data_IF_145217362962
#
_entry.id   IF_145217362962
#
_cell.length_a   1.000
_cell.length_b   1.000
_cell.length_c   1.000
_cell.angle_alpha   90.00
_cell.angle_beta   90.00
_cell.angle_gamma   90.00
#
_symmetry.space_group_name_H-M   'P 1'
#
loop_
_entity.id
_entity.type
_entity.pdbx_description
1 polymer ?
#
# COMPACT_ATOMS: atom_id res chain seq x y z
N UNK A 1 -40.11 17.25 61.44
CA UNK A 1 -39.83 18.47 61.52
C UNK A 1 -38.38 18.71 60.96
N UNK A 2 -38.83 19.98 60.82
CA UNK A 2 -37.36 20.32 59.68
C UNK A 2 -36.04 21.03 60.21
N UNK A 3 -35.34 21.35 59.38
CA UNK A 3 -33.74 22.53 59.54
C UNK A 3 -32.86 21.06 60.06
N UNK A 4 -31.58 21.67 59.56
CA UNK A 4 -30.91 22.39 59.15
C UNK A 4 -29.43 22.53 57.69
N UNK A 5 -29.53 23.53 56.88
CA UNK A 5 -28.31 23.40 56.18
C UNK A 5 -27.28 23.21 57.04
N UNK A 6 -26.26 23.37 56.05
CA UNK A 6 -25.03 24.16 56.01
C UNK A 6 -23.38 24.09 56.15
N UNK A 7 -22.82 23.35 55.13
CA UNK A 7 -20.90 23.71 55.87
C UNK A 7 -20.31 22.71 55.69
N UNK A 8 -19.30 22.94 54.69
CA UNK A 8 -17.77 22.50 54.57
C UNK A 8 -17.29 21.73 55.73
N UNK A 9 -16.43 20.37 54.90
CA UNK A 9 -15.22 19.55 55.35
C UNK A 9 -14.99 18.46 54.80
N UNK A 10 -13.53 18.50 53.63
CA UNK A 10 -12.96 17.43 53.41
C UNK A 10 -13.53 17.05 51.84
N UNK A 11 -12.23 16.99 50.91
CA UNK A 11 -10.98 16.61 50.76
C UNK A 11 -10.22 16.41 49.68
N UNK A 12 -8.80 17.03 49.74
CA UNK A 12 -8.31 17.26 48.16
C UNK A 12 -7.69 16.03 48.15
N UNK A 13 -8.29 15.06 47.13
CA UNK A 13 -7.62 14.08 46.09
C UNK A 13 -7.29 14.58 44.89
N UNK A 14 -5.84 14.66 44.87
CA UNK A 14 -5.32 14.19 43.09
C UNK A 14 -5.26 12.94 42.68
N UNK A 15 -6.29 12.78 41.51
CA UNK A 15 -6.30 11.99 40.94
C UNK A 15 -5.97 12.09 39.54
N UNK A 16 -4.10 11.72 39.52
CA UNK A 16 -4.08 11.53 37.81
C UNK A 16 -4.73 10.52 37.48
N UNK A 17 -5.71 10.33 36.20
CA UNK A 17 -6.17 9.60 35.18
C UNK A 17 -4.72 9.40 34.43
N UNK A 18 -4.08 8.21 34.52
CA UNK A 18 -3.32 7.59 33.40
C UNK A 18 -4.16 7.30 32.60
N UNK A 19 -4.25 7.82 31.30
CA UNK A 19 -4.82 7.31 29.93
C UNK A 19 -4.06 6.11 29.33
N UNK A 20 -4.54 4.96 29.32
CA UNK A 20 -4.39 3.79 28.66
C UNK A 20 -4.02 3.64 27.82
N UNK A 21 -2.73 4.14 26.60
CA UNK A 21 -2.42 3.83 25.32
C UNK A 21 -2.50 2.38 25.15
N UNK A 22 -3.71 2.01 24.57
CA UNK A 22 -3.93 0.66 24.23
C UNK A 22 -3.25 0.61 22.88
N UNK A 23 -1.53 0.76 22.91
CA UNK A 23 -1.13 -0.68 21.80
C UNK A 23 -1.88 -2.16 21.79
N UNK A 24 -2.27 -1.83 20.48
CA UNK A 24 -2.09 -3.36 19.46
C UNK A 24 -0.86 -3.97 19.41
N UNK A 25 -0.91 -5.11 20.02
CA UNK A 25 -0.09 -6.03 19.40
C UNK A 25 -0.73 -7.07 18.63
N UNK A 26 0.11 -6.83 17.06
CA UNK A 26 -0.52 -7.85 16.46
C UNK A 26 0.60 -9.41 16.95
N UNK A 27 -0.39 -10.25 16.90
CA UNK A 27 -0.02 -11.75 17.08
C UNK A 27 0.99 -12.32 16.08
N UNK A 28 1.60 -12.76 16.44
CA UNK A 28 2.73 -13.85 15.08
C UNK A 28 1.86 -14.94 14.38
N UNK A 29 2.22 -14.53 13.06
CA UNK A 29 1.55 -15.14 12.05
C UNK A 29 3.43 -16.23 12.27
N UNK A 30 3.27 -17.53 12.40
CA UNK A 30 4.36 -18.43 12.73
C UNK A 30 4.37 -19.12 10.75
N UNK A 31 5.51 -18.55 10.56
CA UNK A 31 5.78 -19.00 9.14
C UNK A 31 7.83 -19.31 9.75
N UNK A 32 7.29 -21.19 9.87
CA UNK A 32 8.45 -21.28 10.03
C UNK A 32 9.65 -21.84 9.07
N UNK A 33 10.64 -20.62 9.09
CA UNK A 33 12.09 -21.02 8.28
C UNK A 33 12.71 -21.56 8.67
N UNK A 34 13.13 -22.61 8.66
CA UNK A 34 14.12 -23.44 8.86
C UNK A 34 15.70 -22.90 8.47
N UNK A 35 16.06 -22.36 10.29
CA UNK A 35 17.61 -22.13 10.12
C UNK A 35 18.37 -22.95 9.42
N UNK A 36 19.80 -22.83 9.10
CA UNK A 36 21.00 -23.51 8.65
C UNK A 36 21.86 -22.26 9.10
N UNK A 37 22.62 -22.27 9.94
CA UNK A 37 23.81 -21.51 10.49
C UNK A 37 25.18 -22.46 10.40
N UNK A 38 25.79 -21.42 9.56
CA UNK A 38 26.78 -21.14 9.83
C UNK A 38 27.95 -20.43 9.80
N UNK A 39 29.32 -20.29 10.34
CA UNK A 39 29.82 -19.42 10.67
C UNK A 39 30.45 -18.46 9.73
N UNK A 40 31.44 -17.20 9.75
CA UNK A 40 31.82 -16.54 9.69
C UNK A 40 33.53 -16.68 9.29
N UNK A 41 33.46 -16.50 8.10
CA UNK A 41 35.28 -16.45 7.34
C UNK A 41 35.60 -15.20 6.61
N UNK A 42 36.71 -14.32 6.48
CA UNK A 42 36.64 -13.20 6.17
C UNK A 42 37.05 -13.47 4.84
N UNK A 43 37.69 -11.92 4.01
CA UNK A 43 38.34 -11.11 3.14
C UNK A 43 38.33 -11.35 1.89
N UNK A 44 37.94 -10.13 1.42
CA UNK A 44 39.18 -9.78 -0.40
C UNK A 44 37.98 -9.22 -1.46
N UNK A 45 38.04 -8.28 -1.82
CA UNK A 45 38.05 -7.43 -3.02
C UNK A 45 37.82 -8.19 -4.20
N UNK A 46 36.69 -8.21 -5.17
CA UNK A 46 36.92 -7.09 -6.82
C UNK A 46 35.80 -7.95 -7.44
N UNK A 47 34.97 -7.04 -8.27
CA UNK A 47 34.48 -6.90 -9.55
C UNK A 47 33.10 -7.97 -10.23
N UNK A 48 32.71 -6.42 -9.74
CA UNK A 48 30.84 -6.60 -10.37
C UNK A 48 31.12 -7.74 -12.04
N UNK A 49 29.73 -8.98 -11.42
CA UNK A 49 28.91 -9.69 -12.75
C UNK A 49 27.57 -9.53 -12.54
N UNK A 50 27.40 -9.04 -13.47
CA UNK A 50 25.32 -9.55 -13.44
C UNK A 50 25.09 -11.03 -13.70
N UNK A 51 24.86 -11.63 -12.59
CA UNK A 51 24.32 -13.14 -11.97
C UNK A 51 23.16 -13.25 -12.42
N UNK A 52 22.49 -13.22 -13.98
CA UNK A 52 21.07 -13.74 -13.87
C UNK A 52 20.40 -14.68 -13.20
N UNK A 53 19.95 -14.30 -12.29
CA UNK A 53 19.39 -15.47 -11.32
C UNK A 53 17.91 -16.39 -12.22
N UNK A 54 18.46 -17.63 -12.34
CA UNK A 54 17.28 -18.31 -12.36
C UNK A 54 16.17 -18.35 -11.87
N UNK A 55 15.34 -17.57 -11.52
CA UNK A 55 14.29 -17.72 -11.00
C UNK A 55 13.20 -18.65 -11.98
N UNK A 56 12.62 -19.77 -11.55
CA UNK A 56 11.63 -20.55 -12.50
C UNK A 56 10.31 -19.90 -11.89
N UNK A 57 9.96 -19.25 -13.26
CA UNK A 57 8.50 -18.19 -13.30
C UNK A 57 7.82 -19.34 -13.15
N UNK A 58 7.93 -20.57 -13.13
CA UNK A 58 6.43 -21.57 -13.42
C UNK A 58 5.87 -21.70 -12.19
N UNK A 59 6.64 -21.72 -11.10
CA UNK A 59 6.24 -22.66 -9.46
C UNK A 59 5.97 -21.52 -8.78
N UNK A 60 5.65 -20.16 -9.43
CA UNK A 60 5.36 -18.91 -8.64
C UNK A 60 3.76 -19.00 -8.42
N UNK A 61 3.21 -18.75 -7.52
CA UNK A 61 1.73 -18.44 -6.91
C UNK A 61 1.33 -16.87 -8.13
N UNK A 62 2.51 -16.40 -8.63
CA UNK A 62 2.14 -15.05 -9.37
C UNK A 62 2.44 -15.68 -10.76
N UNK A 63 2.66 -16.76 -11.37
CA UNK A 63 2.81 -17.30 -12.70
C UNK A 63 1.74 -17.19 -13.34
N UNK A 64 1.41 -16.93 -14.35
CA UNK A 64 0.17 -16.94 -15.62
C UNK A 64 -0.05 -18.51 -15.48
N UNK A 65 -0.98 -18.83 -15.06
CA UNK A 65 -1.33 -20.60 -15.06
C UNK A 65 -0.59 -21.08 -16.36
N UNK A 66 0.09 -22.12 -16.85
CA UNK A 66 0.37 -22.89 -18.11
C UNK A 66 -1.12 -23.63 -18.71
N UNK A 67 -1.94 -23.70 -18.15
CA UNK A 67 -2.78 -24.16 -18.62
C UNK A 67 -4.01 -23.32 -19.67
N UNK A 68 -2.97 -22.10 -20.63
CA UNK A 68 -3.75 -21.92 -21.62
C UNK A 68 -3.76 -23.06 -22.80
N UNK A 69 -5.03 -22.91 -23.59
CA UNK A 69 -5.41 -23.33 -25.32
C UNK A 69 -4.60 -22.28 -25.24
N UNK A 70 -4.20 -22.62 -26.66
CA UNK A 70 -3.69 -20.82 -27.44
C UNK A 70 -4.68 -19.94 -27.77
N UNK A 71 -4.51 -19.06 -26.87
CA UNK A 71 -4.99 -17.88 -27.07
C UNK A 71 -5.00 -17.02 -28.43
N UNK A 72 -5.92 -17.76 -29.08
CA UNK A 72 -6.08 -16.90 -30.91
C UNK A 72 -5.23 -15.55 -31.04
N UNK A 73 -3.76 -16.03 -32.13
CA UNK A 73 -2.76 -14.97 -31.65
C UNK A 73 -3.60 -13.30 -31.75
N UNK A 74 -3.28 -12.55 -31.19
CA UNK A 74 -3.84 -11.34 -30.49
C UNK A 74 -2.33 -10.77 -29.91
N UNK A 75 -2.29 -11.13 -28.49
CA UNK A 75 -1.32 -10.21 -26.99
C UNK A 75 -0.12 -10.69 -27.07
N UNK A 76 0.88 -10.29 -27.61
CA UNK A 76 2.36 -10.46 -27.32
C UNK A 76 2.71 -10.74 -25.71
N UNK A 77 3.51 -11.79 -25.37
CA UNK A 77 4.04 -11.54 -23.99
C UNK A 77 4.67 -10.20 -24.03
N UNK A 78 4.03 -9.52 -23.20
CA UNK A 78 4.11 -7.86 -23.23
C UNK A 78 5.03 -7.95 -22.16
N UNK A 79 5.97 -7.26 -22.62
CA UNK A 79 7.38 -6.28 -22.65
C UNK A 79 7.23 -5.03 -22.37
N UNK A 80 6.29 -5.42 -20.92
CA UNK A 80 5.83 -3.44 -20.51
C UNK A 80 7.18 -2.89 -20.62
N UNK A 81 7.33 -1.47 -21.07
CA UNK A 81 8.06 -0.71 -20.03
C UNK A 81 8.09 -0.89 -18.89
N UNK A 82 9.06 -0.65 -18.23
CA UNK A 82 9.15 -0.46 -16.52
C UNK A 82 8.61 0.64 -16.01
N UNK A 83 9.05 2.25 -16.91
CA UNK A 83 9.20 3.02 -16.19
C UNK A 83 8.53 3.96 -17.26
N UNK A 84 7.75 4.94 -16.97
CA UNK A 84 7.21 6.19 -17.52
C UNK A 84 7.54 7.48 -17.15
N UNK A 85 7.66 8.88 -17.92
CA UNK A 85 7.93 9.61 -17.74
C UNK A 85 6.20 10.16 -17.08
N UNK A 86 5.65 10.42 -15.54
CA UNK A 86 4.19 11.35 -15.61
C UNK A 86 4.10 12.67 -15.83
N UNK A 87 5.29 13.35 -16.18
CA UNK A 87 4.58 14.62 -16.28
C UNK A 87 4.78 14.64 -18.18
N UNK A 88 4.90 13.34 -18.91
CA UNK A 88 4.53 13.51 -20.33
C UNK A 88 2.88 13.76 -20.52
N UNK A 89 2.34 14.94 -21.46
CA UNK A 89 1.14 15.41 -21.24
C UNK A 89 0.02 14.32 -21.20
N UNK A 90 -0.23 13.12 -21.59
CA UNK A 90 -0.54 12.05 -21.78
C UNK A 90 -1.24 11.79 -20.44
N UNK A 91 -0.13 11.53 -19.48
CA UNK A 91 -0.26 11.38 -18.10
C UNK A 91 -1.03 12.48 -17.33
N UNK A 92 -1.14 13.66 -17.62
CA UNK A 92 -1.23 14.43 -17.18
C UNK A 92 -3.06 14.87 -17.51
N UNK A 93 -3.64 13.82 -18.49
CA UNK A 93 -5.20 14.21 -18.61
C UNK A 93 -5.74 12.84 -18.02
N UNK A 94 -6.87 13.55 -16.96
CA UNK A 94 -7.77 12.91 -16.55
C UNK A 94 -8.31 11.70 -16.77
N UNK A 95 -8.31 9.85 -16.19
CA UNK A 95 -8.27 9.08 -16.94
C UNK A 95 -9.87 9.56 -17.22
N UNK A 96 -10.41 8.51 -18.58
CA UNK A 96 -11.78 8.28 -18.46
C UNK A 96 -12.51 7.08 -17.17
N UNK A 97 -13.32 7.15 -16.57
CA UNK A 97 -14.42 6.48 -15.81
C UNK A 97 -15.76 6.55 -16.38
N UNK A 98 -16.23 5.37 -15.74
CA UNK A 98 -17.71 5.23 -16.05
C UNK A 98 -18.08 6.11 -15.42
N UNK A 99 -19.23 6.82 -15.50
CA UNK A 99 -20.12 8.04 -14.91
C UNK A 99 -20.48 7.48 -13.77
N UNK A 100 -21.03 5.68 -13.73
CA UNK A 100 -21.44 5.20 -12.38
C UNK A 100 -20.35 4.82 -11.51
N UNK A 101 -19.23 4.67 -11.56
CA UNK A 101 -18.52 4.26 -11.34
C UNK A 101 -18.19 4.67 -9.58
N UNK A 102 -17.97 4.32 -8.51
CA UNK A 102 -17.67 2.46 -8.54
C UNK A 102 -19.12 1.60 -8.43
N UNK A 103 -20.38 1.87 -8.73
CA UNK A 103 -21.34 1.23 -8.47
C UNK A 103 -22.03 0.99 -10.22
N UNK A 104 -21.01 0.84 -11.11
CA UNK A 104 -21.48 0.40 -12.48
C UNK A 104 -20.93 -1.33 -12.38
N UNK A 105 -21.05 -2.26 -11.15
CA UNK A 105 -20.98 -3.40 -11.40
C UNK A 105 -19.70 -4.00 -11.02
N UNK A 106 -18.85 -3.46 -11.03
CA UNK A 106 -16.79 -3.16 -10.61
C UNK A 106 -16.89 -3.38 -9.32
N UNK A 107 -17.60 -3.05 -8.24
CA UNK A 107 -17.70 -3.10 -6.51
C UNK A 107 -19.38 -3.91 -6.95
N UNK A 108 -19.54 -4.67 -5.88
CA UNK A 108 -20.82 -5.62 -5.27
C UNK A 108 -21.38 -4.30 -4.23
N UNK A 109 -20.85 -4.25 -3.71
CA UNK A 109 -20.82 -2.83 -2.72
C UNK A 109 -19.86 -1.79 -2.14
N UNK A 110 -20.11 -0.94 -2.95
CA UNK A 110 -19.38 0.20 -2.78
C UNK A 110 -19.04 0.90 -1.57
N UNK A 111 -19.90 0.34 -0.39
CA UNK A 111 -19.95 1.34 0.61
C UNK A 111 -18.45 0.59 1.72
N UNK A 112 -18.11 -0.67 1.14
CA UNK A 112 -17.00 -1.04 1.83
C UNK A 112 -15.69 -0.30 1.99
N UNK A 113 -15.21 -0.62 2.98
CA UNK A 113 -13.58 -0.03 3.68
C UNK A 113 -12.51 -0.21 2.12
N UNK A 114 -12.01 0.77 1.02
CA UNK A 114 -11.16 0.61 0.25
C UNK A 114 -9.81 0.71 0.57
N UNK A 115 -8.72 -0.48 0.42
CA UNK A 115 -7.93 -0.65 -0.08
C UNK A 115 -7.08 0.01 -1.21
N UNK A 116 -6.38 0.70 -1.19
CA UNK A 116 -5.93 1.72 -2.06
C UNK A 116 -4.14 1.17 -2.36
N UNK A 117 -3.95 0.53 -3.73
CA UNK A 117 -2.41 0.40 -3.74
C UNK A 117 -2.17 1.23 -5.10
N UNK A 118 -1.35 1.99 -4.77
CA UNK A 118 -0.89 3.24 -5.41
C UNK A 118 0.78 2.44 -6.30
N UNK A 119 0.86 2.83 -8.07
CA UNK A 119 1.78 1.94 -8.42
C UNK A 119 1.84 0.42 -8.34
N UNK A 120 0.46 -0.09 -8.25
CA UNK A 120 0.37 -1.60 -8.11
C UNK A 120 0.75 -2.88 -9.13
N UNK A 121 1.20 -1.88 -10.33
CA UNK A 121 1.70 -2.84 -11.27
C UNK A 121 1.16 -3.71 -12.15
N UNK A 122 1.19 -5.07 -12.44
CA UNK A 122 0.65 -6.30 -13.00
C UNK A 122 -0.41 -6.31 -12.10
N UNK A 123 -0.90 -5.94 -10.95
CA UNK A 123 -1.80 -6.42 -9.97
C UNK A 123 -1.48 -6.81 -9.01
N UNK A 124 -0.56 -7.98 -9.16
CA UNK A 124 -0.02 -9.45 -8.32
C UNK A 124 -0.20 -9.29 -6.84
N UNK A 125 0.68 -8.50 -5.88
CA UNK A 125 -0.10 -7.78 -4.55
C UNK A 125 -1.35 -7.79 -4.32
N UNK A 126 -1.94 -7.06 -5.26
CA UNK A 126 -3.24 -6.65 -4.47
C UNK A 126 -4.77 -8.23 -4.86
N UNK A 127 -4.01 -8.52 -5.70
CA UNK A 127 -5.17 -9.77 -6.23
C UNK A 127 -4.87 -10.60 -5.40
N UNK A 128 -3.56 -10.79 -4.60
CA UNK A 128 -3.31 -12.17 -3.93
C UNK A 128 -3.82 -11.91 -2.46
N UNK A 129 -3.77 -10.46 -1.87
CA UNK A 129 -3.78 -10.06 -0.86
C UNK A 129 -5.59 -9.86 -1.11
N UNK A 130 -6.09 -9.70 -1.90
CA UNK A 130 -7.69 -9.74 -2.28
C UNK A 130 -8.41 -11.26 -1.74
N UNK A 131 -7.66 -12.23 -2.45
CA UNK A 131 -7.48 -13.70 -2.36
C UNK A 131 -7.65 -14.30 -1.12
N UNK A 132 -6.47 -13.92 -0.77
CA UNK A 132 -6.24 -14.42 1.07
C UNK A 132 -6.82 -13.63 2.13
N UNK A 133 -7.47 -12.84 1.83
CA UNK A 133 -8.33 -11.53 3.12
C UNK A 133 -9.71 -12.50 2.77
N UNK A 134 -10.36 -12.98 1.41
CA UNK A 134 -11.60 -13.55 1.12
C UNK A 134 -10.99 -15.34 2.07
N UNK A 135 -10.12 -15.83 1.94
CA UNK A 135 -9.78 -17.45 2.67
C UNK A 135 -9.58 -17.14 3.64
N UNK A 136 -8.84 -16.39 4.10
CA UNK A 136 -9.21 -15.78 6.09
C UNK A 136 -9.29 -14.17 6.35
N UNK A 137 -10.42 -14.34 6.75
CA UNK A 137 -11.42 -13.18 6.76
C UNK A 137 -10.24 -13.07 8.48
N UNK A 138 -9.91 -11.67 8.74
CA UNK A 138 -9.43 -11.16 9.65
C UNK A 138 -10.95 -10.15 10.26
N UNK A 139 -11.41 -10.52 11.53
CA UNK A 139 -12.54 -10.20 11.92
C UNK A 139 -12.38 -8.75 12.65
N UNK A 140 -11.49 -8.25 12.84
CA UNK A 140 -11.18 -6.92 13.50
C UNK A 140 -10.72 -6.11 12.78
N UNK A 141 -10.72 -6.67 11.14
CA UNK A 141 -10.42 -5.69 9.73
C UNK A 141 -11.28 -5.14 8.72
N UNK A 142 -12.51 -6.43 8.86
CA UNK A 142 -14.14 -6.41 7.79
C UNK A 142 -13.66 -6.61 6.71
N UNK A 143 -14.80 -6.73 5.75
CA UNK A 143 -14.83 -6.84 4.73
C UNK A 143 -14.23 -5.57 3.93
N UNK A 144 -13.83 -5.78 2.78
CA UNK A 144 -13.12 -4.50 2.17
C UNK A 144 -13.58 -4.51 0.81
N UNK A 145 -13.24 -3.71 0.11
CA UNK A 145 -12.91 -3.15 -1.80
C UNK A 145 -11.19 -3.01 -1.61
N UNK A 146 -10.86 -3.20 -2.86
CA UNK A 146 -9.63 -3.34 -3.26
C UNK A 146 -9.80 -2.65 -4.91
N UNK A 147 -8.13 -1.19 -4.48
CA UNK A 147 -8.35 -0.34 -6.10
C UNK A 147 -6.95 -0.71 -6.50
N UNK A 148 -6.06 -0.97 -7.00
CA UNK A 148 -5.02 -0.50 -7.66
C UNK A 148 -5.01 0.39 -8.64
N UNK A 149 -3.73 1.50 -8.31
CA UNK A 149 -4.00 2.41 -9.24
C UNK A 149 -2.50 1.90 -9.90
N UNK A 150 -2.42 2.54 -11.76
CA UNK A 150 -1.32 2.24 -12.33
C UNK A 150 -1.34 3.14 -13.67
N UNK A 151 0.06 3.98 -13.93
CA UNK A 151 0.21 4.72 -14.48
C UNK A 151 0.38 4.31 -15.86
N UNK A 152 0.54 3.05 -16.16
CA UNK A 152 0.62 2.56 -17.38
C UNK A 152 -0.88 2.12 -17.76
N UNK A 153 -1.76 2.31 -18.37
CA UNK A 153 -3.60 2.03 -18.54
C UNK A 153 -2.90 0.33 -19.56
N UNK A 154 -2.09 0.29 -20.20
CA UNK A 154 -2.30 -1.30 -20.50
C UNK A 154 -1.98 -2.67 -19.33
N UNK A 155 -1.24 -1.55 -18.96
CA UNK A 155 -0.63 -2.86 -17.53
C UNK A 155 -1.92 -3.10 -16.65
N UNK A 156 -2.73 -1.55 -16.24
CA UNK A 156 -3.98 -1.98 -15.41
C UNK A 156 -4.89 -2.71 -15.95
N UNK A 157 -5.49 -2.39 -17.95
CA UNK A 157 -5.65 -3.31 -17.72
C UNK A 157 -5.68 -4.83 -17.98
N UNK A 158 -4.16 -5.51 -18.10
CA UNK A 158 -3.68 -6.60 -17.98
C UNK A 158 -4.22 -7.21 -16.25
N UNK A 159 -3.87 -6.50 -15.50
CA UNK A 159 -4.22 -6.35 -14.13
C UNK A 159 -5.85 -6.66 -13.85
N UNK A 160 -6.60 -5.72 -14.56
CA UNK A 160 -8.21 -6.39 -14.27
C UNK A 160 -8.75 -7.42 -15.34
N UNK A 161 -8.28 -7.77 -16.36
CA UNK A 161 -8.50 -8.95 -16.89
C UNK A 161 -8.12 -10.29 -15.94
N UNK A 162 -7.53 -10.04 -15.03
CA UNK A 162 -6.88 -11.16 -14.28
C UNK A 162 -7.99 -11.56 -13.09
N UNK A 163 -8.53 -10.37 -12.49
CA UNK A 163 -9.66 -10.49 -11.91
C UNK A 163 -10.95 -11.62 -11.71
N UNK A 164 -11.39 -11.65 -12.58
CA UNK A 164 -12.74 -12.57 -13.06
C UNK A 164 -12.15 -13.99 -13.10
N UNK A 165 -10.92 -14.30 -13.68
CA UNK A 165 -10.02 -15.49 -13.73
C UNK A 165 -9.63 -15.82 -12.17
N UNK A 166 -9.67 -15.23 -11.21
CA UNK A 166 -9.18 -15.04 -9.68
C UNK A 166 -10.23 -14.97 -8.69
N UNK A 167 -11.59 -15.09 -9.33
CA UNK A 167 -12.99 -15.44 -8.52
C UNK A 167 -13.32 -13.72 -7.99
N UNK A 168 -12.46 -12.59 -7.96
CA UNK A 168 -12.69 -11.64 -7.73
C UNK A 168 -13.87 -10.40 -7.68
N UNK A 169 -14.57 -10.92 -8.80
CA UNK A 169 -15.46 -10.18 -9.14
C UNK A 169 -16.28 -9.61 -8.49
N UNK A 170 -16.30 -8.03 -8.98
CA UNK A 170 -17.21 -7.46 -7.10
C UNK A 170 -16.25 -6.91 -6.13
N UNK A 171 -14.97 -6.81 -5.83
CA UNK A 171 -14.24 -6.83 -4.83
C UNK A 171 -13.11 -6.16 -5.29
N UNK A 172 -12.35 -6.11 -6.28
CA UNK A 172 -11.42 -5.39 -7.23
C UNK A 172 -11.20 -4.70 -7.79
N UNK A 173 -11.19 -3.42 -8.18
CA UNK A 173 -10.76 -2.72 -9.46
C UNK A 173 -9.75 -2.60 -10.36
N UNK A 174 -9.12 -2.12 -11.27
CA UNK A 174 -7.52 -1.21 -11.21
C UNK A 174 -8.07 -0.39 -12.70
N UNK A 175 -7.40 0.75 -12.47
CA UNK A 175 -7.39 1.69 -13.02
C UNK A 175 -5.72 2.83 -13.22
N UNK A 176 -6.26 2.64 -14.82
CA UNK A 176 -4.82 3.11 -15.75
C UNK A 176 -5.01 4.47 -15.15
N UNK A 177 -4.03 5.63 -14.93
CA UNK A 177 -4.40 6.57 -14.48
C UNK A 177 -2.98 7.09 -13.36
N UNK A 178 -2.71 8.54 -13.48
CA UNK A 178 -1.94 9.00 -12.61
C UNK A 178 -2.12 9.49 -11.46
N UNK A 179 -1.99 8.84 -10.38
CA UNK A 179 -2.20 9.10 -9.02
C UNK A 179 -2.34 10.56 -8.63
N UNK A 180 -1.14 11.50 -8.96
CA UNK A 180 -1.32 12.56 -8.51
C UNK A 180 -2.44 13.36 -9.38
N UNK A 181 -2.94 12.70 -10.42
CA UNK A 181 -4.19 13.70 -11.14
C UNK A 181 -5.57 13.73 -11.20
N UNK A 182 -5.48 11.99 -10.40
CA UNK A 182 -6.69 11.36 -10.32
C UNK A 182 -7.40 10.92 -9.23
N UNK A 183 -6.30 10.86 -8.13
CA UNK A 183 -6.72 10.16 -6.88
C UNK A 183 -7.82 11.00 -6.27
N UNK A 184 -7.98 12.60 -5.91
CA UNK A 184 -8.95 13.38 -5.22
C UNK A 184 -10.13 12.80 -6.39
N UNK A 185 -10.13 12.56 -7.45
CA UNK A 185 -11.76 12.67 -7.91
C UNK A 185 -12.15 11.18 -7.70
N UNK A 186 -11.20 10.25 -8.39
CA UNK A 186 -11.65 9.18 -7.91
C UNK A 186 -12.12 8.68 -6.39
N UNK A 187 -11.65 9.50 -5.47
CA UNK A 187 -12.11 9.21 -3.84
C UNK A 187 -13.03 9.62 -4.33
N UNK A 188 -13.29 11.23 -4.17
CA UNK A 188 -14.93 12.10 -4.24
C UNK A 188 -15.93 10.68 -4.84
N UNK A 189 -15.90 10.39 -6.14
CA UNK A 189 -16.61 9.43 -6.36
C UNK A 189 -16.72 8.03 -5.48
N UNK A 190 -15.75 7.53 -5.52
CA UNK A 190 -15.71 6.57 -4.37
C UNK A 190 -16.40 6.34 -3.16
N UNK A 191 -16.39 7.49 -2.42
CA UNK A 191 -16.68 8.31 -0.61
C UNK A 191 -18.32 8.61 -1.13
N UNK A 192 -18.82 9.06 -2.41
CA UNK A 192 -20.11 9.58 -2.70
C UNK A 192 -21.52 8.13 -2.06
N UNK A 193 -20.61 6.72 -2.05
CA UNK A 193 -21.50 5.38 -1.98
C UNK A 193 -21.06 5.38 -0.69
N UNK A 194 -20.65 5.76 0.46
CA UNK A 194 -20.89 5.40 1.85
C UNK A 194 -19.23 4.98 2.05
N UNK A 195 -18.38 4.79 1.03
CA UNK A 195 -17.20 3.68 1.51
C UNK A 195 -15.86 4.52 1.67
N UNK A 196 -15.24 4.14 2.39
CA UNK A 196 -14.11 5.16 3.47
C UNK A 196 -12.63 4.46 2.58
N UNK A 197 -11.45 4.87 2.77
CA UNK A 197 -10.19 4.66 2.87
C UNK A 197 -9.99 3.83 3.85
N UNK A 198 -9.55 2.33 3.76
CA UNK A 198 -8.85 1.66 4.76
C UNK A 198 -7.05 1.64 5.28
N UNK A 199 -6.63 2.03 3.84
CA UNK A 199 -5.57 2.09 3.96
C UNK A 199 -4.90 2.31 2.19
N UNK A 200 -3.90 3.11 2.47
CA UNK A 200 -2.90 3.54 0.86
C UNK A 200 -1.61 3.12 0.99
N UNK A 201 -1.25 1.95 0.16
CA UNK A 201 -0.03 1.27 0.03
C UNK A 201 0.48 1.87 -1.32
N UNK A 202 1.98 2.47 -0.77
CA UNK A 202 2.91 2.44 -1.86
C UNK A 202 4.11 1.48 -1.47
N UNK A 203 4.32 0.95 -2.33
CA UNK A 203 5.10 0.11 -2.49
C UNK A 203 5.93 0.00 -3.84
N UNK A 204 7.29 -0.11 -3.76
CA UNK A 204 8.40 0.40 -4.55
C UNK A 204 8.43 1.26 -6.40
N UNK A 205 7.94 2.70 -5.55
CA UNK A 205 7.96 3.20 -6.41
C UNK A 205 9.01 3.76 -7.24
N UNK A 206 8.74 3.71 -8.37
CA UNK A 206 9.96 4.25 -9.33
C UNK A 206 11.19 5.34 -8.89
N UNK A 207 12.48 5.10 -8.75
CA UNK A 207 13.29 5.99 -7.39
C UNK A 207 13.33 7.16 -8.18
N UNK A 208 13.99 7.73 -9.57
CA UNK A 208 13.92 8.53 -9.74
C UNK A 208 15.28 9.09 -9.41
N UNK A 209 16.61 8.90 -9.40
CA UNK A 209 17.65 9.30 -8.67
C UNK A 209 18.04 10.58 -9.29
N UNK A 210 17.63 11.29 -10.15
CA UNK A 210 18.57 11.98 -10.62
C UNK A 210 17.55 13.35 -9.89
N UNK A 211 18.27 14.40 -9.64
CA UNK A 211 17.70 15.72 -9.26
C UNK A 211 16.41 16.24 -9.63
N UNK A 212 16.79 16.59 -11.17
CA UNK A 212 16.02 17.10 -12.28
C UNK A 212 14.53 16.11 -12.30
N UNK A 213 15.17 14.76 -11.72
CA UNK A 213 13.87 13.65 -12.19
C UNK A 213 12.70 13.46 -10.77
N UNK A 214 13.42 14.72 -9.40
CA UNK A 214 12.75 14.18 -8.18
C UNK A 214 11.18 14.44 -8.84
N UNK A 215 10.84 15.52 -9.52
CA UNK A 215 9.44 15.91 -9.50
C UNK A 215 8.54 14.65 -10.23
N UNK A 216 9.09 13.91 -10.62
CA UNK A 216 8.43 12.74 -10.99
C UNK A 216 8.13 11.65 -9.81
N UNK A 217 8.24 11.73 -8.59
CA UNK A 217 8.21 10.68 -7.68
C UNK A 217 6.41 10.36 -7.42
N UNK A 218 5.97 9.24 -7.02
CA UNK A 218 4.95 9.30 -6.80
C UNK A 218 3.57 10.28 -5.55
N UNK A 219 4.42 10.33 -4.43
CA UNK A 219 4.62 10.92 -3.52
C UNK A 219 5.22 12.27 -3.30
N UNK A 220 4.10 13.14 -3.83
CA UNK A 220 4.31 14.84 -4.10
C UNK A 220 3.47 15.44 -2.69
N UNK A 221 4.05 16.61 -2.87
CA UNK A 221 3.05 17.40 -1.83
C UNK A 221 1.35 17.60 -1.76
N UNK A 222 1.45 17.76 -3.50
CA UNK A 222 -0.02 17.36 -3.52
C UNK A 222 -0.83 16.45 -3.13
N UNK A 223 0.10 15.32 -3.61
CA UNK A 223 -0.16 13.54 -3.27
C UNK A 223 -0.98 13.85 -1.84
N UNK A 224 0.57 14.25 -0.81
CA UNK A 224 0.10 14.28 0.29
C UNK A 224 -1.26 14.93 0.87
N UNK A 225 -1.16 15.93 0.18
CA UNK A 225 -2.54 17.19 0.49
C UNK A 225 -4.13 16.33 0.20
N UNK A 226 -3.58 15.21 -0.70
CA UNK A 226 -5.09 14.63 -1.38
C UNK A 226 -5.44 13.30 -0.24
N UNK A 227 -4.49 12.99 0.52
CA UNK A 227 -4.42 11.80 1.35
C UNK A 227 -4.99 12.73 2.21
N UNK A 228 -4.33 14.06 3.07
CA UNK A 228 -5.15 14.65 4.22
C UNK A 228 -6.09 15.31 4.07
N UNK A 229 -7.28 14.87 2.95
CA UNK A 229 -8.27 15.29 2.52
C UNK A 229 -9.21 14.14 3.15
N UNK A 230 -8.93 12.85 2.57
CA UNK A 230 -9.38 11.68 2.30
C UNK A 230 -9.20 10.72 3.19
N UNK A 231 -8.15 11.11 3.83
CA UNK A 231 -7.51 9.33 4.80
C UNK A 231 -8.20 9.93 6.23
N UNK A 232 -9.22 9.24 6.94
CA UNK A 232 -10.19 9.90 7.80
C UNK A 232 -8.98 9.13 9.06
N UNK A 233 -9.05 10.18 10.86
CA UNK A 233 -8.49 9.35 12.04
C UNK A 233 -8.65 8.09 11.82
N UNK A 234 -7.29 7.26 12.53
CA UNK A 234 -7.20 6.20 12.39
C UNK A 234 -7.01 5.20 11.40
N UNK A 235 -7.10 5.91 10.44
CA UNK A 235 -6.61 4.81 9.09
C UNK A 235 -5.17 5.27 8.66
N UNK A 236 -4.88 4.52 7.73
CA UNK A 236 -3.17 4.09 7.73
C UNK A 236 -2.56 4.36 6.09
N UNK A 237 -1.75 5.09 5.70
CA UNK A 237 -0.71 4.94 4.93
C UNK A 237 0.40 4.01 4.85
N UNK A 238 0.58 2.71 4.65
CA UNK A 238 2.27 1.85 4.43
C UNK A 238 2.73 2.11 3.18
N UNK A 239 3.71 2.88 3.48
CA UNK A 239 4.64 2.91 2.31
C UNK A 239 6.41 1.72 2.31
N UNK A 240 6.85 1.40 1.12
CA UNK A 240 7.74 0.64 1.64
C UNK A 240 8.57 0.62 0.27
N UNK A 241 10.22 0.52 0.38
CA UNK A 241 11.15 0.73 -0.87
C UNK A 241 12.01 -0.67 -0.49
N UNK A 242 13.10 -1.16 -1.24
CA UNK A 242 14.14 -1.41 -0.97
C UNK A 242 15.20 -0.32 -1.82
N UNK A 243 15.14 0.81 -1.80
CA UNK A 243 16.15 1.57 -1.81
C UNK A 243 15.62 2.87 -0.37
N UNK A 244 16.63 3.00 0.43
CA UNK A 244 16.31 3.75 1.36
C UNK A 244 16.22 5.20 1.19
N UNK A 245 17.02 5.95 0.10
CA UNK A 245 16.57 7.13 -0.30
C UNK A 245 15.31 7.10 -1.23
N UNK A 246 14.66 6.24 -1.82
CA UNK A 246 13.20 6.54 -1.93
C UNK A 246 12.36 6.49 -0.98
N UNK A 247 12.80 5.75 -0.08
CA UNK A 247 12.10 5.34 1.24
C UNK A 247 11.77 7.03 1.95
N UNK A 248 12.99 7.25 2.19
CA UNK A 248 13.31 8.24 2.90
C UNK A 248 12.31 9.66 2.41
N UNK A 249 12.79 9.27 1.35
CA UNK A 249 12.13 10.63 0.54
C UNK A 249 10.30 11.17 0.55
N UNK A 250 9.83 9.71 0.58
CA UNK A 250 8.09 9.35 0.66
C UNK A 250 7.82 9.92 2.37
N UNK A 251 8.74 9.07 2.92
CA UNK A 251 8.26 9.46 4.76
C UNK A 251 8.61 10.65 4.59
N UNK A 252 10.05 11.80 4.53
CA UNK A 252 10.13 12.92 4.56
C UNK A 252 9.05 13.83 4.28
N UNK A 253 8.35 13.76 2.81
CA UNK A 253 7.60 14.52 2.60
C UNK A 253 6.05 14.65 3.18
N UNK A 254 5.77 13.55 3.48
CA UNK A 254 4.68 12.57 4.37
C UNK A 254 4.62 13.62 5.52
N UNK A 255 6.16 13.73 6.25
CA UNK A 255 5.96 14.30 7.38
C UNK A 255 5.98 16.13 7.37
N UNK A 256 6.35 16.15 6.36
CA UNK A 256 6.87 18.06 6.03
C UNK A 256 5.43 18.60 5.84
N UNK A 257 4.41 17.29 4.71
CA UNK A 257 3.43 18.13 4.12
C UNK A 257 2.39 17.64 4.79
N UNK A 258 2.08 16.55 5.99
CA UNK A 258 1.15 16.15 6.41
C UNK A 258 0.94 15.50 7.22
N UNK A 259 2.16 16.18 8.52
CA UNK A 259 2.41 15.54 9.83
C UNK A 259 1.19 16.25 11.14
N UNK A 260 0.96 17.29 10.70
CA UNK A 260 -0.12 17.99 11.26
C UNK A 260 -1.39 16.92 11.55
N UNK A 261 -1.32 16.22 10.50
CA UNK A 261 -2.34 15.00 10.51
C UNK A 261 -1.86 13.46 10.32
N UNK A 262 -0.58 13.17 9.99
CA UNK A 262 -0.69 11.64 10.33
C UNK A 262 1.12 11.60 11.18
N UNK A 263 1.05 10.85 12.06
CA UNK A 263 1.75 10.27 12.85
C UNK A 263 2.95 9.07 12.96
N UNK A 264 4.11 9.40 12.00
CA UNK A 264 4.78 8.31 11.70
C UNK A 264 5.22 7.22 12.91
N UNK A 265 5.01 5.89 12.35
CA UNK A 265 4.48 4.49 13.47
C UNK A 265 6.49 4.45 14.37
N UNK A 266 7.12 5.09 13.31
CA UNK A 266 8.90 5.08 13.88
C UNK A 266 9.49 6.80 13.54
N UNK A 267 9.62 7.09 14.98
CA UNK A 267 9.61 8.45 14.75
C UNK A 267 11.61 9.06 14.18
N UNK A 268 12.24 7.67 14.74
CA UNK A 268 13.59 7.84 14.27
C UNK A 268 13.56 7.76 13.13
N UNK A 269 13.67 8.55 12.02
CA UNK A 269 14.32 8.31 10.83
C UNK A 269 15.42 7.41 10.53
N UNK A 270 16.49 6.84 11.23
CA UNK A 270 17.22 6.05 10.99
C UNK A 270 16.86 4.39 10.98
N UNK A 271 15.55 4.54 11.75
CA UNK A 271 14.88 3.33 12.12
C UNK A 271 13.65 3.32 10.89
N UNK A 272 13.40 1.46 10.96
CA UNK A 272 12.46 1.13 9.50
C UNK A 272 11.62 0.05 10.50
N UNK A 273 10.30 -0.37 10.29
CA UNK A 273 9.76 -1.14 10.60
C UNK A 273 10.26 -3.07 10.15
N UNK A 274 10.58 -3.78 10.91
CA UNK A 274 11.38 -4.99 10.54
C UNK A 274 10.02 -5.97 9.80
N UNK A 275 8.64 -5.80 10.60
CA UNK A 275 8.06 -7.04 9.31
C UNK A 275 6.90 -6.05 8.76
N UNK A 276 6.62 -6.81 7.54
CA UNK A 276 5.06 -6.62 6.55
C UNK A 276 3.94 -6.25 7.45
N UNK A 277 3.67 -5.48 7.48
CA UNK A 277 1.85 -5.03 8.08
C UNK A 277 1.01 -5.75 7.83
N UNK A 278 0.93 -5.69 6.27
CA UNK A 278 0.06 -6.33 5.54
C UNK A 278 0.06 -7.89 5.57
N UNK A 279 1.17 -8.74 5.72
CA UNK A 279 1.22 -9.90 5.68
C UNK A 279 1.45 -10.47 4.64
N UNK A 280 1.20 -10.16 3.33
CA UNK A 280 1.26 -10.03 1.88
C UNK A 280 2.25 -9.38 1.20
N UNK A 281 2.97 -10.19 0.83
CA UNK A 281 4.41 -9.90 0.32
C UNK A 281 4.35 -9.05 -0.92
N UNK A 282 5.02 -8.38 -1.73
CA UNK A 282 4.92 -8.24 -3.14
C UNK A 282 5.89 -9.28 -3.84
N UNK A 283 5.62 -9.23 -5.26
CA UNK A 283 6.66 -9.66 -5.85
C UNK A 283 8.07 -9.46 -6.17
N UNK A 284 8.33 -7.78 -5.35
CA UNK A 284 8.95 -7.25 -5.61
C UNK A 284 10.30 -7.19 -4.35
N UNK A 285 9.37 -7.49 -2.91
CA UNK A 285 9.47 -8.22 -1.55
C UNK A 285 9.80 -9.56 -1.50
N UNK A 286 9.26 -10.36 -2.50
CA UNK A 286 10.13 -11.22 -2.03
C UNK A 286 11.42 -11.88 -2.83
N UNK A 287 11.69 -11.25 -4.15
CA UNK A 287 12.86 -11.15 -4.72
C UNK A 287 13.93 -10.05 -4.09
N UNK A 288 13.42 -9.35 -3.10
CA UNK A 288 14.57 -8.40 -2.61
C UNK A 288 15.09 -9.01 -1.30
N UNK A 289 14.43 -9.93 -0.66
CA UNK A 289 14.67 -10.90 0.87
C UNK A 289 15.32 -12.02 0.53
N UNK A 290 15.01 -12.81 -1.10
CA UNK A 290 15.47 -13.92 -1.17
C UNK A 290 17.06 -13.31 -1.85
N UNK A 291 16.94 -12.27 -2.03
CA UNK A 291 18.75 -11.85 -1.77
C UNK A 291 19.45 -11.51 -0.92
N UNK A 292 18.57 -11.94 0.18
CA UNK A 292 19.47 -10.65 2.08
C UNK A 292 19.79 -9.59 1.38
N UNK A 293 18.83 -8.81 0.89
CA UNK A 293 18.78 -7.43 0.57
C UNK A 293 17.66 -7.01 1.32
N UNK A 294 18.43 -5.52 2.24
CA UNK A 294 17.17 -5.10 3.05
C UNK A 294 15.82 -4.22 2.37
N UNK A 295 15.00 -4.78 3.18
CA UNK A 295 13.45 -3.63 2.48
C UNK A 295 13.16 -2.75 3.89
N UNK A 296 13.20 -1.13 3.66
CA UNK A 296 12.77 -0.43 4.48
C UNK A 296 11.05 -0.07 4.23
N UNK A 297 10.63 -0.23 5.14
CA UNK A 297 8.75 0.38 5.36
C UNK A 297 8.86 1.05 6.73
N UNK A 298 7.61 1.82 6.51
CA UNK A 298 6.70 2.23 7.56
C UNK A 298 5.22 2.76 7.49
N UNK A 299 4.79 2.67 8.40
CA UNK A 299 3.17 2.96 8.23
C UNK A 299 3.06 4.80 8.86
N UNK A 300 2.10 5.15 8.39
CA UNK A 300 1.60 6.55 8.90
C UNK A 300 0.04 6.31 9.31
N UNK A 301 -0.33 6.88 10.41
CA UNK A 301 -1.50 6.61 10.92
C UNK A 301 -2.08 7.99 11.35
N UNK A 302 -3.19 8.31 10.00
CA UNK A 302 -4.08 9.43 10.49
C UNK A 302 -4.70 9.51 11.54
N UNK A 303 -4.42 10.85 12.81
CA UNK A 303 -4.52 11.21 13.83
C UNK A 303 -5.56 12.07 14.00
N UNK A 304 -6.87 12.55 14.86
CA UNK A 304 -7.67 13.14 15.38
C UNK A 304 -7.19 14.53 15.27
N UNK A 305 -7.47 15.95 14.49
CA UNK A 305 -6.79 16.94 14.69
C UNK A 305 -7.90 17.80 14.06
#
# INVERSE_FOLDING_TARGET
MRYSNSALKLALHFLVSKSVVTGFQLAPSSYHVLSNTRLFSTDSQSTEKETTSNYDTTKSPWAPENNMEPIKKGINKSRFRQHVNPLARKFQMETELDTEWPNDGTFSDPSLPLHIDVGCGKGGFLLELAKHRLETPNESEGERNYLGLEIRPSVATFAKQRVAKRGLTGKIDFIGCNANVDLDRILKKYTKYGGEIALVSIQYPDPHFKKSHQKRRVVTPEFVQTLVKHVKPGKQIFIQSDIKDVLDNMRETIREFGGEYFEDSIPNLEEYMEENPIGVPTEREISVLDQDLPVYRTVFTRIDN
#
